data_IF_396054318788
#
_entry.id   IF_396054318788
#
_cell.length_a   1.000
_cell.length_b   1.000
_cell.length_c   1.000
_cell.angle_alpha   90.00
_cell.angle_beta   90.00
_cell.angle_gamma   90.00
#
_symmetry.space_group_name_H-M   'P 1'
#
loop_
_entity.id
_entity.type
_entity.pdbx_description
1 polymer ?
#
# COMPACT_ATOMS: atom_id res chain seq x y z
N UNK A 1 -14.23 22.94 32.50
CA UNK A 1 -14.56 21.29 32.36
C UNK A 1 -16.01 21.10 31.09
N UNK A 2 -15.67 20.31 29.84
CA UNK A 2 -16.96 20.25 29.18
C UNK A 2 -17.62 19.63 29.43
N UNK A 3 -19.06 19.69 29.16
CA UNK A 3 -19.69 18.89 29.76
C UNK A 3 -20.63 17.54 28.84
N UNK A 4 -19.62 17.78 27.47
CA UNK A 4 -19.55 16.67 26.57
C UNK A 4 -18.66 16.02 26.59
N UNK A 5 -19.01 14.27 27.08
CA UNK A 5 -17.98 13.10 27.25
C UNK A 5 -17.18 13.29 26.08
N UNK A 6 -16.63 13.04 24.88
CA UNK A 6 -16.15 12.92 24.13
C UNK A 6 -14.72 14.11 24.19
N UNK A 7 -15.37 15.45 25.07
CA UNK A 7 -14.60 16.55 24.45
C UNK A 7 -13.49 16.43 25.93
N UNK A 8 -14.14 15.89 27.04
CA UNK A 8 -13.48 15.83 28.43
C UNK A 8 -12.39 14.79 28.13
N UNK A 9 -12.55 14.09 27.41
CA UNK A 9 -11.52 12.86 26.85
C UNK A 9 -10.59 13.33 25.98
N UNK A 10 -10.64 14.02 24.67
CA UNK A 10 -10.02 15.01 23.94
C UNK A 10 -9.26 15.42 24.72
N UNK A 11 -9.50 16.27 25.66
CA UNK A 11 -9.01 17.20 26.63
C UNK A 11 -7.77 16.60 27.36
N UNK A 12 -8.16 15.24 28.02
CA UNK A 12 -7.76 14.01 28.80
C UNK A 12 -6.21 13.96 27.94
N UNK A 13 -6.98 13.19 27.06
CA UNK A 13 -5.65 12.92 26.17
C UNK A 13 -4.41 14.29 25.84
N UNK A 14 -4.92 15.34 25.12
CA UNK A 14 -4.19 16.38 24.87
C UNK A 14 -3.64 16.84 25.83
N UNK A 15 -3.91 16.86 27.45
CA UNK A 15 -3.27 16.98 28.77
C UNK A 15 -2.12 16.04 28.71
N UNK A 16 -1.88 14.77 28.54
CA UNK A 16 -1.06 13.85 28.68
C UNK A 16 -0.27 12.99 27.83
N UNK A 17 -0.81 13.70 26.43
CA UNK A 17 0.29 13.77 25.93
C UNK A 17 2.01 13.86 25.45
N UNK A 18 2.42 13.10 25.32
CA UNK A 18 4.46 12.99 24.97
C UNK A 18 4.15 12.39 23.87
N UNK A 19 5.34 13.83 22.96
CA UNK A 19 5.40 14.80 23.41
C UNK A 19 4.38 15.70 22.66
N UNK A 20 4.15 16.93 23.43
CA UNK A 20 3.25 17.60 24.00
C UNK A 20 2.13 17.82 22.09
N UNK A 21 0.93 17.97 21.85
CA UNK A 21 0.65 18.36 21.02
C UNK A 21 0.20 19.73 20.79
N UNK A 22 0.07 20.42 21.68
CA UNK A 22 0.36 22.02 21.40
C UNK A 22 1.09 22.95 20.80
N UNK A 23 0.99 23.35 20.11
CA UNK A 23 2.07 24.65 19.52
C UNK A 23 1.58 26.08 19.71
N UNK A 24 2.56 27.14 19.86
CA UNK A 24 2.45 28.31 20.27
C UNK A 24 1.51 29.22 18.85
N UNK A 25 2.09 29.02 17.95
CA UNK A 25 1.76 29.77 16.67
C UNK A 25 0.51 28.93 16.02
N UNK A 26 -0.42 29.58 14.97
CA UNK A 26 -1.01 28.70 13.44
C UNK A 26 -0.30 28.55 12.96
N UNK A 27 0.69 28.97 12.08
CA UNK A 27 1.89 28.42 11.47
C UNK A 27 2.54 27.43 11.79
N UNK A 28 2.56 27.37 13.43
CA UNK A 28 3.76 26.34 13.58
C UNK A 28 2.96 24.58 13.43
N UNK A 29 1.47 24.68 13.83
CA UNK A 29 0.67 23.99 14.07
C UNK A 29 0.13 23.48 12.47
N UNK A 30 0.19 24.14 11.35
CA UNK A 30 0.02 23.83 9.84
C UNK A 30 1.51 23.21 9.56
N UNK A 31 2.15 23.45 9.87
CA UNK A 31 3.32 23.02 9.17
C UNK A 31 3.85 21.80 9.94
N UNK A 32 3.23 21.58 11.21
CA UNK A 32 3.40 20.35 11.97
C UNK A 32 2.43 19.11 11.39
N UNK A 33 1.09 19.55 10.48
CA UNK A 33 0.07 18.88 10.02
C UNK A 33 1.41 18.38 8.60
N UNK A 34 1.02 19.55 7.99
CA UNK A 34 2.32 18.78 6.52
C UNK A 34 3.46 17.89 6.72
N UNK A 35 4.26 18.31 7.76
CA UNK A 35 5.52 17.01 7.86
C UNK A 35 4.90 16.17 8.42
N UNK A 36 3.69 15.83 9.12
CA UNK A 36 3.51 14.15 10.08
C UNK A 36 2.93 13.35 9.26
N UNK A 37 2.84 13.62 7.95
CA UNK A 37 2.41 12.52 6.93
C UNK A 37 1.18 11.65 7.40
N UNK A 38 -0.40 12.49 7.57
CA UNK A 38 -1.25 12.30 8.50
C UNK A 38 -1.80 11.80 9.50
N UNK A 39 -0.34 12.27 10.45
CA UNK A 39 -0.15 11.40 12.00
C UNK A 39 -0.43 12.23 12.68
N UNK A 40 -0.74 13.44 12.04
CA UNK A 40 -1.29 14.72 13.35
C UNK A 40 -2.30 15.16 12.38
N UNK A 41 -3.16 15.53 13.29
CA UNK A 41 -4.88 16.94 13.22
C UNK A 41 -4.41 17.86 13.87
N UNK A 42 -4.58 19.03 13.50
CA UNK A 42 -4.49 20.75 13.99
C UNK A 42 -5.82 21.22 13.98
N UNK A 43 -6.75 21.28 15.20
CA UNK A 43 -7.73 22.01 15.14
C UNK A 43 -7.71 23.28 15.77
N UNK A 44 -8.32 23.82 14.87
CA UNK A 44 -8.33 25.71 14.24
C UNK A 44 -9.64 26.12 13.82
N UNK A 45 -9.58 27.44 14.12
CA UNK A 45 -10.93 28.39 13.73
C UNK A 45 -11.37 27.67 11.97
N UNK A 46 -12.56 27.76 11.75
CA UNK A 46 -13.15 27.08 10.62
C UNK A 46 -12.64 28.37 9.82
N UNK A 47 -12.51 29.13 9.65
CA UNK A 47 -11.85 30.79 8.58
C UNK A 47 -11.28 30.53 8.56
N UNK A 48 -10.23 30.44 9.33
CA UNK A 48 -8.62 29.81 9.01
C UNK A 48 -8.46 28.76 8.39
N UNK A 49 -9.16 27.85 8.55
CA UNK A 49 -8.96 26.19 8.21
C UNK A 49 -9.06 26.73 6.45
N UNK A 50 -10.64 27.05 6.44
CA UNK A 50 -10.71 27.45 5.07
C UNK A 50 -9.73 28.62 4.56
N UNK A 51 -9.05 29.46 4.80
CA UNK A 51 -8.05 30.12 4.73
C UNK A 51 -6.90 29.41 3.89
N UNK A 52 -6.37 29.02 4.91
CA UNK A 52 -5.05 28.12 4.58
C UNK A 52 -5.17 26.54 3.72
N UNK A 53 -6.52 25.98 3.13
CA UNK A 53 -7.29 25.05 2.59
C UNK A 53 -6.57 25.85 1.09
N UNK A 54 -6.81 26.97 0.68
CA UNK A 54 -6.90 27.90 -0.65
C UNK A 54 -5.56 28.57 -0.39
N UNK A 55 -4.59 28.35 0.04
CA UNK A 55 -3.44 28.20 -0.10
C UNK A 55 -1.61 27.92 -0.47
N UNK A 56 -1.45 27.89 -1.30
CA UNK A 56 -0.50 26.53 -1.90
C UNK A 56 0.73 26.15 -0.77
N UNK A 57 0.96 24.86 -0.68
CA UNK A 57 0.73 23.91 -1.56
C UNK A 57 -0.69 22.99 -2.00
N UNK A 58 -1.62 23.87 -1.23
CA UNK A 58 -2.89 23.22 -1.54
C UNK A 58 -2.86 21.35 -0.83
N UNK A 59 -1.83 21.34 0.24
CA UNK A 59 -1.70 20.37 1.01
C UNK A 59 -2.38 20.11 2.23
N UNK A 60 -3.46 20.93 2.92
CA UNK A 60 -5.00 20.70 3.87
C UNK A 60 -6.08 20.64 3.40
N UNK A 61 -7.05 20.02 3.88
CA UNK A 61 -8.45 19.90 4.08
C UNK A 61 -9.00 20.09 4.77
N UNK A 62 -10.51 20.72 4.81
CA UNK A 62 -11.23 20.99 6.48
C UNK A 62 -12.08 19.64 6.19
N UNK A 63 -12.22 18.70 7.10
CA UNK A 63 -12.39 17.54 7.43
C UNK A 63 -13.98 17.72 9.01
N UNK A 64 -14.90 17.09 8.51
CA UNK A 64 -16.41 17.55 9.24
C UNK A 64 -16.78 18.76 9.45
N UNK A 65 -17.72 18.74 10.30
CA UNK A 65 -18.62 20.14 10.49
C UNK A 65 -18.25 21.60 11.42
N UNK A 66 -17.95 22.05 11.90
CA UNK A 66 -17.64 22.94 13.09
C UNK A 66 -18.17 22.54 14.44
N UNK A 67 -17.10 22.29 15.58
CA UNK A 67 -17.31 22.09 16.82
C UNK A 67 -18.51 22.80 17.54
N UNK A 68 -18.08 24.33 17.14
CA UNK A 68 -19.08 25.13 18.04
C UNK A 68 -19.66 26.17 17.07
N UNK A 69 -20.35 27.18 17.76
CA UNK A 69 -20.58 28.36 16.58
C UNK A 69 -20.57 29.41 17.39
N UNK A 70 -19.32 30.01 16.74
CA UNK A 70 -18.20 31.70 17.18
C UNK A 70 -18.66 32.27 16.13
N UNK A 71 -18.57 33.76 16.12
CA UNK A 71 -18.63 34.44 15.07
C UNK A 71 -17.01 36.07 15.61
N UNK A 72 -16.76 36.15 15.13
CA UNK A 72 -16.43 37.56 15.33
C UNK A 72 -17.21 38.88 15.50
N UNK A 73 -16.62 40.16 16.44
CA UNK A 73 -17.28 41.20 16.48
C UNK A 73 -16.13 41.99 16.91
N UNK A 74 -17.04 43.11 16.15
CA UNK A 74 -15.93 44.53 16.50
C UNK A 74 -16.09 45.47 18.16
N UNK A 75 -14.82 44.74 18.72
CA UNK A 75 -14.76 45.64 19.80
C UNK A 75 -15.00 47.27 20.23
N UNK A 76 -15.40 47.37 20.91
CA UNK A 76 -15.24 49.08 21.51
C UNK A 76 -15.22 49.29 22.66
N UNK A 77 -14.20 50.58 23.07
CA UNK A 77 -14.52 50.52 24.97
C UNK A 77 -15.98 50.31 25.78
N UNK A 78 -15.78 50.30 26.88
CA UNK A 78 -17.61 50.48 27.68
C UNK A 78 -17.54 51.61 27.31
N UNK A 79 -19.10 51.84 27.19
CA UNK A 79 -19.49 53.25 27.16
C UNK A 79 -19.11 54.36 26.09
N UNK A 80 -18.51 53.69 25.17
CA UNK A 80 -17.83 54.49 23.79
C UNK A 80 -18.99 54.53 22.95
N UNK A 81 -19.55 56.16 22.40
CA UNK A 81 -20.39 56.57 21.57
C UNK A 81 -20.52 55.96 20.56
N UNK A 82 -19.40 55.42 20.18
CA UNK A 82 -19.02 54.39 18.87
C UNK A 82 -19.81 53.38 18.36
N UNK A 83 -20.17 52.73 19.68
CA UNK A 83 -20.67 51.63 19.70
C UNK A 83 -21.91 50.77 18.85
N UNK A 84 -22.70 52.13 18.80
CA UNK A 84 -24.69 51.63 18.62
C UNK A 84 -24.40 52.25 16.83
N UNK A 85 -23.24 53.30 16.35
CA UNK A 85 -23.14 53.78 14.95
C UNK A 85 -22.86 52.34 14.56
N UNK A 86 -21.41 51.79 15.45
CA UNK A 86 -20.73 50.69 14.10
C UNK A 86 -21.36 49.09 14.08
N UNK A 87 -22.51 49.71 15.03
CA UNK A 87 -23.36 47.86 15.50
C UNK A 87 -24.56 48.21 13.81
N UNK A 88 -24.78 49.29 13.60
CA UNK A 88 -25.95 49.44 12.67
C UNK A 88 -25.21 49.57 11.81
N UNK A 89 -24.53 50.08 11.27
CA UNK A 89 -23.17 49.51 10.15
C UNK A 89 -23.28 48.60 9.70
N UNK A 90 -22.50 47.46 10.70
CA UNK A 90 -22.10 46.27 10.45
C UNK A 90 -23.79 45.24 10.06
N UNK A 91 -24.93 46.12 10.39
CA UNK A 91 -26.10 45.00 10.19
C UNK A 91 -26.40 45.12 9.04
N UNK A 92 -25.95 46.52 8.53
CA UNK A 92 -26.56 47.21 6.88
C UNK A 92 -25.44 46.69 5.84
N UNK A 93 -24.12 46.53 6.64
CA UNK A 93 -23.20 45.32 5.50
C UNK A 93 -23.69 44.42 5.18
N UNK A 94 -24.20 43.51 6.43
CA UNK A 94 -24.64 42.10 6.20
C UNK A 94 -25.95 42.34 5.25
N UNK A 95 -27.11 43.30 5.55
CA UNK A 95 -28.23 42.97 5.03
C UNK A 95 -27.93 42.97 3.58
N UNK A 96 -26.98 43.98 3.15
CA UNK A 96 -26.35 44.04 1.64
C UNK A 96 -25.64 43.78 1.22
N UNK A 97 -25.61 41.96 1.85
CA UNK A 97 -24.79 40.96 1.61
C UNK A 97 -22.92 41.21 0.94
N UNK A 98 -22.62 42.56 1.55
CA UNK A 98 -21.21 43.24 1.34
C UNK A 98 -20.31 42.14 2.10
N UNK A 99 -20.71 41.88 3.27
CA UNK A 99 -19.53 41.16 4.08
C UNK A 99 -19.15 39.51 2.89
N UNK A 100 -20.56 38.90 2.84
CA UNK A 100 -20.03 37.79 1.94
C UNK A 100 -19.49 37.71 0.83
N UNK A 101 -19.81 39.38 -0.19
CA UNK A 101 -19.25 39.35 -1.03
C UNK A 101 -17.48 40.06 -0.73
N UNK A 102 -17.12 40.01 0.33
CA UNK A 102 -15.59 40.35 1.11
C UNK A 102 -15.65 39.04 1.17
N UNK A 103 -15.76 38.24 1.93
CA UNK A 103 -15.26 37.06 2.09
C UNK A 103 -15.21 36.24 0.68
N UNK A 104 -15.90 36.27 -0.34
CA UNK A 104 -15.66 35.30 -1.44
C UNK A 104 -14.30 36.22 -1.81
N UNK A 105 -14.39 37.53 -2.04
CA UNK A 105 -13.34 38.18 -2.62
C UNK A 105 -11.52 37.59 -1.92
N UNK A 106 -11.55 37.51 -0.61
CA UNK A 106 -10.50 37.38 -0.18
C UNK A 106 -9.96 35.95 0.45
N UNK A 107 -11.03 35.19 0.45
CA UNK A 107 -10.94 33.70 0.55
C UNK A 107 -10.66 33.05 -1.01
N UNK A 108 -11.68 33.23 -1.70
CA UNK A 108 -11.97 31.75 -3.20
C UNK A 108 -11.33 32.84 -4.11
N UNK A 109 -11.66 34.31 -4.73
CA UNK A 109 -11.25 34.99 -5.92
C UNK A 109 -9.71 35.07 -5.89
N UNK A 110 -9.31 35.07 -4.45
CA UNK A 110 -7.71 35.12 -4.01
C UNK A 110 -7.33 34.27 -3.59
N UNK A 111 -7.91 32.84 -4.15
CA UNK A 111 -7.28 32.06 -3.46
C UNK A 111 -5.95 31.39 -4.64
N UNK A 112 -5.14 30.99 -4.06
CA UNK A 112 -3.76 30.07 -5.24
C UNK A 112 -3.82 28.98 -5.27
N UNK A 113 -5.22 28.22 -4.71
CA UNK A 113 -5.40 26.95 -5.15
C UNK A 113 -6.71 26.86 -5.54
N UNK A 114 -6.58 26.65 -7.09
CA UNK A 114 -7.89 27.12 -8.18
C UNK A 114 -9.48 26.35 -7.57
N UNK A 115 -10.24 26.65 -8.14
CA UNK A 115 -11.92 25.80 -7.63
C UNK A 115 -11.68 24.24 -7.39
N UNK A 116 -11.91 23.83 -6.03
CA UNK A 116 -10.95 22.82 -5.72
C UNK A 116 -9.23 22.89 -5.86
N UNK A 117 -8.71 22.74 -4.74
CA UNK A 117 -7.38 22.51 -4.10
C UNK A 117 -7.26 20.70 -3.97
N UNK A 118 -7.50 20.46 -5.86
CA UNK A 118 -7.32 19.01 -5.68
C UNK A 118 -6.91 19.39 -7.39
N UNK A 119 -5.81 19.01 -7.92
CA UNK A 119 -6.10 18.90 -9.78
C UNK A 119 -7.24 18.51 -9.79
N UNK A 120 -7.51 18.89 -10.85
CA UNK A 120 -8.43 18.36 -12.24
C UNK A 120 -8.88 16.88 -11.58
N UNK A 121 -9.99 16.52 -11.04
CA UNK A 121 -10.41 15.24 -11.20
C UNK A 121 -10.75 14.37 -12.52
N UNK A 122 -9.36 13.93 -13.04
CA UNK A 122 -9.37 12.90 -13.98
C UNK A 122 -7.51 12.81 -14.24
N UNK A 123 -7.22 12.25 -13.32
CA UNK A 123 -5.74 11.36 -13.04
C UNK A 123 -6.59 10.48 -12.60
N UNK A 124 -7.36 9.57 -13.19
CA UNK A 124 -7.30 7.93 -12.62
C UNK A 124 -6.45 7.68 -12.36
N UNK A 125 -6.58 7.03 -11.45
CA UNK A 125 -6.15 5.50 -10.98
C UNK A 125 -5.29 5.22 -11.31
N UNK A 126 -3.89 5.66 -11.40
CA UNK A 126 -2.99 4.65 -12.44
C UNK A 126 -2.77 3.61 -11.98
N UNK A 127 -2.98 2.26 -11.97
CA UNK A 127 -2.65 1.49 -11.74
C UNK A 127 -0.78 1.63 -11.54
N UNK A 128 -0.40 2.02 -10.81
CA UNK A 128 1.05 1.76 -10.27
C UNK A 128 1.90 0.63 -10.18
N UNK A 129 2.92 0.43 -10.48
CA UNK A 129 3.55 -1.23 -10.11
C UNK A 129 3.27 -1.55 -9.13
N UNK A 130 3.63 -0.67 -7.57
CA UNK A 130 3.01 -1.13 -6.74
C UNK A 130 1.90 -1.85 -6.38
N UNK A 131 1.02 -1.72 -6.55
CA UNK A 131 -0.43 -2.44 -7.25
C UNK A 131 -0.44 -4.00 -7.73
N UNK A 132 0.76 -3.73 -8.81
CA UNK A 132 1.12 -5.45 -9.33
C UNK A 132 2.19 -5.87 -8.74
N UNK A 133 3.14 -5.29 -8.11
CA UNK A 133 4.25 -5.76 -7.35
C UNK A 133 4.24 -7.09 -6.93
N UNK A 134 2.75 -7.20 -6.30
CA UNK A 134 2.74 -9.28 -5.65
C UNK A 134 2.53 -10.34 -6.49
N UNK A 135 2.19 -10.06 -7.88
CA UNK A 135 1.77 -10.71 -9.09
C UNK A 135 3.28 -11.29 -9.25
N UNK A 136 4.29 -10.42 -9.32
CA UNK A 136 5.68 -10.73 -9.71
C UNK A 136 6.11 -11.41 -8.59
N UNK A 137 6.01 -11.25 -7.65
CA UNK A 137 6.64 -11.63 -5.93
C UNK A 137 6.50 -13.16 -6.11
N UNK A 138 5.33 -13.50 -6.80
CA UNK A 138 4.76 -14.53 -7.01
C UNK A 138 5.07 -15.88 -7.85
N UNK A 139 5.31 -15.36 -8.78
CA UNK A 139 6.15 -15.72 -9.99
C UNK A 139 7.35 -15.75 -10.03
N UNK A 140 8.46 -14.92 -9.50
CA UNK A 140 9.93 -15.38 -8.87
C UNK A 140 9.92 -16.48 -7.78
N UNK A 141 9.01 -16.67 -6.86
CA UNK A 141 8.80 -17.49 -5.74
C UNK A 141 7.82 -18.96 -6.37
N UNK A 142 6.87 -18.54 -7.23
CA UNK A 142 6.93 -20.59 -8.13
C UNK A 142 8.32 -20.97 -8.61
N UNK A 143 9.08 -19.90 -9.55
CA UNK A 143 10.28 -20.35 -10.66
C UNK A 143 11.34 -21.02 -9.47
N UNK A 144 11.60 -20.11 -8.07
CA UNK A 144 12.36 -20.68 -7.55
C UNK A 144 12.01 -22.36 -6.71
N UNK A 145 10.44 -22.57 -6.06
CA UNK A 145 10.13 -23.52 -5.85
C UNK A 145 10.11 -24.79 -6.69
N UNK A 146 9.84 -24.31 -8.07
CA UNK A 146 9.98 -25.26 -8.69
C UNK A 146 11.35 -25.61 -9.40
N UNK A 147 12.20 -25.05 -9.09
CA UNK A 147 13.73 -25.15 -9.26
C UNK A 147 14.30 -26.09 -8.40
N UNK A 148 13.95 -25.77 -6.79
CA UNK A 148 14.40 -26.30 -5.68
C UNK A 148 13.33 -28.03 -5.80
N UNK A 149 12.09 -28.20 -6.07
CA UNK A 149 11.90 -29.35 -6.37
C UNK A 149 12.07 -30.63 -7.47
N UNK A 150 12.81 -29.41 -8.32
CA UNK A 150 13.30 -30.35 -9.46
C UNK A 150 14.83 -30.96 -9.09
N UNK A 151 15.61 -29.91 -8.13
CA UNK A 151 16.87 -30.16 -7.44
C UNK A 151 16.93 -31.58 -6.68
N UNK A 152 15.54 -31.43 -5.63
CA UNK A 152 15.52 -32.43 -4.66
C UNK A 152 15.23 -33.81 -5.21
N UNK A 153 14.48 -33.55 -6.61
CA UNK A 153 13.81 -34.94 -7.40
C UNK A 153 15.17 -35.57 -8.09
N UNK A 154 16.11 -34.85 -9.25
CA UNK A 154 16.91 -35.19 -9.19
C UNK A 154 18.25 -36.16 -8.84
N UNK A 155 18.19 -35.05 -7.54
CA UNK A 155 19.04 -35.82 -6.45
C UNK A 155 18.66 -37.16 -5.65
N UNK A 156 17.40 -37.38 -5.81
CA UNK A 156 16.66 -37.93 -5.38
C UNK A 156 17.14 -39.50 -6.20
N UNK A 157 16.51 -39.33 -7.47
CA UNK A 157 16.66 -40.25 -8.39
C UNK A 157 18.10 -40.60 -8.86
N UNK A 158 19.34 -40.00 -9.00
CA UNK A 158 20.39 -40.00 -8.95
C UNK A 158 20.84 -41.30 -7.72
N UNK A 159 20.62 -40.49 -6.73
CA UNK A 159 21.04 -41.43 -5.51
C UNK A 159 20.70 -43.11 -5.60
N UNK A 160 19.19 -42.87 -6.37
CA UNK A 160 18.38 -44.31 -6.33
C UNK A 160 19.50 -45.32 -7.41
N UNK A 161 19.50 -44.68 -8.46
CA UNK A 161 20.15 -45.29 -9.80
C UNK A 161 21.84 -45.83 -9.12
N UNK A 162 22.30 -44.81 -8.71
CA UNK A 162 23.72 -45.32 -7.89
C UNK A 162 23.58 -45.96 -7.43
N UNK A 163 22.50 -46.40 -6.11
CA UNK A 163 22.48 -47.80 -5.42
C UNK A 163 22.49 -48.93 -6.05
N UNK A 164 21.12 -48.67 -7.12
CA UNK A 164 20.81 -49.94 -8.03
C UNK A 164 21.96 -50.23 -8.81
N UNK A 165 22.58 -49.59 -9.32
CA UNK A 165 23.98 -49.61 -10.35
C UNK A 165 25.32 -50.73 -9.10
N UNK A 166 25.48 -50.37 -7.77
CA UNK A 166 26.32 -50.95 -7.08
C UNK A 166 25.58 -52.22 -6.74
N UNK A 167 24.38 -52.47 -6.06
CA UNK A 167 23.49 -53.60 -6.27
C UNK A 167 23.76 -54.10 -7.63
N UNK A 168 23.19 -54.16 -8.45
CA UNK A 168 23.93 -55.27 -9.88
C UNK A 168 25.33 -55.19 -10.26
N UNK A 169 26.17 -54.30 -9.75
CA UNK A 169 27.79 -54.95 -9.72
C UNK A 169 28.29 -55.69 -9.04
N UNK A 170 27.51 -55.69 -7.60
CA UNK A 170 27.39 -56.70 -6.85
C UNK A 170 26.94 -57.98 -6.84
N UNK A 171 26.03 -58.06 -7.84
CA UNK A 171 25.16 -59.62 -8.24
C UNK A 171 25.84 -59.95 -8.95
N UNK A 172 26.32 -59.38 -10.48
CA UNK A 172 27.29 -59.67 -10.98
C UNK A 172 28.78 -60.16 -10.72
N UNK A 173 29.14 -59.45 -9.70
CA UNK A 173 30.37 -59.96 -8.40
C UNK A 173 30.16 -61.24 -8.34
N UNK A 174 29.09 -61.35 -7.81
CA UNK A 174 28.53 -63.16 -7.13
C UNK A 174 28.31 -63.74 -7.98
N UNK A 175 27.56 -63.32 -8.90
CA UNK A 175 27.11 -64.94 -9.77
C UNK A 175 28.48 -65.28 -10.91
N UNK A 176 29.74 -64.41 -11.24
CA UNK A 176 30.91 -64.41 -11.64
C UNK A 176 31.74 -65.41 -10.73
N UNK A 177 31.75 -65.14 -8.66
CA UNK A 177 32.06 -66.17 -8.41
C UNK A 177 31.64 -67.48 -8.18
N UNK A 178 30.36 -67.59 -8.54
CA UNK A 178 29.72 -68.59 -8.53
C UNK A 178 29.88 -69.56 -9.27
N UNK A 179 30.49 -69.07 -10.81
CA UNK A 179 30.89 -70.12 -12.25
C UNK A 179 32.14 -70.73 -11.99
N UNK A 180 32.77 -70.22 -10.79
CA UNK A 180 34.34 -70.62 -10.53
C UNK A 180 33.95 -72.02 -9.95
N UNK A 181 33.01 -72.62 -9.84
CA UNK A 181 32.55 -74.05 -8.63
C UNK A 181 32.01 -75.30 -9.10
N UNK A 182 32.11 -75.26 -10.16
CA UNK A 182 31.57 -76.23 -11.78
C UNK A 182 32.30 -76.69 -12.55
N UNK A 183 33.22 -77.81 -13.18
CA UNK A 183 33.73 -77.90 -14.74
C UNK A 183 33.09 -78.69 -15.69
N UNK A 184 33.41 -77.99 -16.93
CA UNK A 184 32.84 -78.13 -18.28
C UNK A 184 32.08 -79.15 -18.53
N UNK A 185 30.97 -79.43 -19.26
CA UNK A 185 30.85 -79.87 -20.73
C UNK A 185 29.82 -78.98 -21.54
N UNK A 186 30.68 -79.70 -22.81
CA UNK A 186 30.28 -79.19 -24.16
C UNK A 186 28.97 -78.81 -24.97
N UNK A 187 29.00 -78.38 -26.07
CA UNK A 187 28.05 -78.58 -27.36
C UNK A 187 27.12 -77.60 -27.23
N UNK A 188 26.74 -76.65 -28.61
CA UNK A 188 26.88 -76.72 -29.94
C UNK A 188 25.84 -75.79 -30.68
N UNK A 189 25.63 -75.08 -31.44
CA UNK A 189 24.80 -74.21 -32.54
C UNK A 189 23.81 -73.36 -31.85
N UNK A 190 23.74 -72.24 -32.41
CA UNK A 190 23.83 -71.25 -33.53
C UNK A 190 23.68 -69.90 -33.68
N UNK A 191 24.71 -69.30 -34.43
CA UNK A 191 24.43 -67.58 -34.58
C UNK A 191 23.19 -67.17 -35.63
N UNK A 192 23.07 -65.88 -35.44
CA UNK A 192 22.31 -65.02 -36.43
C UNK A 192 21.03 -64.73 -35.46
N UNK A 193 20.45 -63.89 -35.08
CA UNK A 193 19.29 -63.15 -35.56
C UNK A 193 19.93 -61.80 -34.46
N UNK A 194 20.16 -60.69 -35.90
CA UNK A 194 20.48 -59.01 -35.83
C UNK A 194 19.06 -58.55 -35.61
N UNK A 195 18.72 -57.54 -34.99
CA UNK A 195 18.05 -56.62 -34.80
C UNK A 195 16.26 -56.28 -35.36
N UNK A 196 15.30 -55.51 -34.76
CA UNK A 196 15.73 -54.43 -34.04
C UNK A 196 14.08 -53.82 -33.71
N UNK A 197 14.38 -53.78 -32.38
CA UNK A 197 13.37 -53.32 -31.83
C UNK A 197 13.54 -51.61 -31.46
N UNK A 198 12.99 -51.12 -32.47
CA UNK A 198 12.22 -49.39 -32.28
C UNK A 198 10.71 -49.25 -31.57
N UNK A 199 10.27 -49.01 -30.49
CA UNK A 199 10.50 -47.46 -30.73
C UNK A 199 9.85 -46.95 -28.91
N UNK A 200 10.52 -45.58 -28.77
CA UNK A 200 10.40 -45.23 -27.65
C UNK A 200 11.06 -43.44 -27.38
N UNK A 201 10.20 -42.80 -28.03
CA UNK A 201 10.30 -41.21 -27.93
C UNK A 201 8.70 -40.56 -27.55
N UNK A 202 8.97 -39.91 -26.80
CA UNK A 202 8.11 -38.65 -26.01
C UNK A 202 7.26 -37.92 -26.98
N UNK A 203 6.11 -38.12 -27.80
CA UNK A 203 5.25 -36.66 -27.70
C UNK A 203 4.73 -36.00 -26.85
N UNK A 204 4.59 -34.52 -26.58
CA UNK A 204 4.14 -33.37 -26.32
C UNK A 204 2.42 -33.69 -26.63
N UNK A 205 1.33 -33.99 -25.74
CA UNK A 205 -0.17 -33.22 -25.70
C UNK A 205 -0.27 -31.94 -24.87
N UNK A 206 -0.29 -30.97 -26.16
CA UNK A 206 -0.86 -29.80 -26.00
C UNK A 206 -2.52 -29.92 -26.04
N UNK A 207 -3.26 -29.66 -24.72
CA UNK A 207 -4.73 -30.02 -24.92
C UNK A 207 -4.86 -28.16 -25.43
N UNK A 208 -5.58 -28.00 -26.51
CA UNK A 208 -6.47 -26.66 -26.69
C UNK A 208 -7.22 -26.86 -25.93
N UNK A 209 -7.58 -25.42 -25.27
CA UNK A 209 -9.07 -25.05 -24.32
C UNK A 209 -9.79 -24.58 -25.78
N UNK A 210 -10.66 -24.83 -26.43
CA UNK A 210 -11.66 -24.77 -27.38
C UNK A 210 -12.89 -23.45 -26.80
N UNK A 211 -13.00 -21.98 -27.32
CA UNK A 211 -14.33 -21.28 -27.07
C UNK A 211 -15.75 -21.97 -26.38
#
# INVERSE_FOLDING_TARGET
>A
RSKIALFDKMWQYMKSAEPSPFVKKTAEGVLRVRKSKGKYAYLLESTMNEYIEQRKPCDTMKVGGNLDSKGYGIATPKGSPLRNAVNLAVLKLNEQGLLDKLKNKWWYDKGECGSGGGESKEKTSALSLSNVAGVFYILVGGLGLAMLVALVEFCYKSRAEAKRLKVAQNTLHLAQSAQNTLPSSSSSHNSHNFATYKEGYNVYGMESVKI
#
